data_IF_335806103652
#
_entry.id   IF_335806103652
#
_cell.length_a   1.000
_cell.length_b   1.000
_cell.length_c   1.000
_cell.angle_alpha   90.00
_cell.angle_beta   90.00
_cell.angle_gamma   90.00
#
_symmetry.space_group_name_H-M   'P 1'
#
loop_
_entity.id
_entity.type
_entity.pdbx_description
1 polymer ?
#
# COMPACT_ATOMS: atom_id res chain seq x y z
N UNK A 1 -1.31 43.73 -12.03
CA UNK A 1 -0.31 43.34 -11.09
C UNK A 1 -0.54 41.83 -10.82
N UNK A 2 0.69 41.26 -10.76
CA UNK A 2 0.98 39.87 -10.71
C UNK A 2 -0.27 39.00 -9.70
N UNK A 3 -0.97 37.73 -10.30
CA UNK A 3 -1.08 36.79 -8.86
C UNK A 3 -0.53 35.47 -9.28
N UNK A 4 0.44 35.44 -8.16
CA UNK A 4 0.99 34.34 -8.18
C UNK A 4 1.26 33.24 -8.26
N UNK A 5 0.95 32.36 -9.07
CA UNK A 5 0.62 30.69 -9.06
C UNK A 5 1.19 29.93 -8.42
N UNK A 6 1.03 29.50 -6.79
CA UNK A 6 1.78 28.53 -6.37
C UNK A 6 1.63 27.21 -6.36
N UNK A 7 2.31 27.26 -7.51
CA UNK A 7 2.51 25.65 -7.85
C UNK A 7 3.82 24.65 -7.16
N UNK A 8 3.90 24.87 -5.64
CA UNK A 8 4.61 24.64 -5.00
C UNK A 8 3.90 23.33 -4.42
N UNK A 9 4.27 22.29 -4.41
CA UNK A 9 4.17 20.97 -3.78
C UNK A 9 3.48 19.69 -4.53
N UNK A 10 4.20 19.44 -5.53
CA UNK A 10 3.81 18.01 -6.22
C UNK A 10 5.32 17.40 -6.88
N UNK A 11 6.42 18.37 -6.28
CA UNK A 11 7.70 17.84 -6.83
C UNK A 11 8.42 17.05 -5.92
N UNK A 12 7.95 16.73 -4.90
CA UNK A 12 8.73 15.80 -3.81
C UNK A 12 8.37 13.88 -3.91
N UNK A 13 7.04 14.16 -4.46
CA UNK A 13 6.32 12.77 -4.46
C UNK A 13 6.92 11.79 -5.57
N UNK A 14 6.63 12.99 -6.67
CA UNK A 14 6.86 12.02 -8.16
C UNK A 14 8.08 11.91 -8.45
N UNK A 15 9.09 12.28 -7.58
CA UNK A 15 10.69 11.56 -7.79
C UNK A 15 10.90 9.41 -7.49
N UNK A 16 10.01 10.19 -6.25
CA UNK A 16 10.30 8.27 -5.98
C UNK A 16 9.17 7.19 -6.70
N UNK A 17 7.83 8.02 -6.59
CA UNK A 17 7.26 6.85 -7.87
C UNK A 17 7.82 6.83 -9.44
N UNK A 18 8.85 7.50 -9.61
CA UNK A 18 9.36 6.89 -11.09
C UNK A 18 10.26 6.35 -10.65
N UNK A 19 10.71 5.86 -9.46
CA UNK A 19 12.08 4.85 -9.07
C UNK A 19 11.44 3.94 -8.33
N UNK A 20 10.12 3.05 -8.27
CA UNK A 20 9.80 2.47 -7.90
C UNK A 20 9.87 0.41 -7.91
N UNK A 21 10.30 0.00 -7.42
CA UNK A 21 10.59 -1.67 -7.90
C UNK A 21 9.74 -2.41 -8.71
N UNK A 22 8.13 -1.43 -8.37
CA UNK A 22 6.57 -1.96 -8.90
C UNK A 22 6.21 -1.25 -9.78
N UNK A 23 5.68 -1.84 -10.73
CA UNK A 23 4.62 -1.29 -11.61
C UNK A 23 3.17 -1.12 -10.68
N UNK A 24 2.98 -0.89 -9.99
CA UNK A 24 1.81 -1.03 -9.17
C UNK A 24 1.22 0.29 -9.11
N UNK A 25 1.93 1.72 -9.16
CA UNK A 25 1.46 2.79 -9.45
C UNK A 25 0.88 2.85 -10.92
N UNK A 26 1.71 2.02 -11.52
CA UNK A 26 1.37 1.99 -13.28
C UNK A 26 -0.29 1.33 -13.16
N UNK A 27 -0.13 0.44 -12.35
CA UNK A 27 -1.23 -0.70 -12.46
C UNK A 27 -2.74 -0.30 -11.82
N UNK A 28 -2.48 0.57 -10.57
CA UNK A 28 -3.64 0.76 -9.88
C UNK A 28 -4.02 2.32 -11.29
N UNK A 29 -2.77 2.76 -11.33
CA UNK A 29 -3.25 3.88 -12.50
C UNK A 29 -4.24 3.17 -13.71
N UNK A 30 -4.10 2.54 -14.38
CA UNK A 30 -4.32 1.68 -15.17
C UNK A 30 -5.62 1.17 -14.93
N UNK A 31 -5.98 0.38 -13.84
CA UNK A 31 -7.30 0.12 -13.42
C UNK A 31 -8.19 1.38 -12.75
N UNK A 32 -7.61 2.49 -12.76
CA UNK A 32 -8.56 3.52 -12.15
C UNK A 32 -9.32 4.49 -13.39
N UNK A 33 -8.74 4.08 -14.64
CA UNK A 33 -8.24 4.72 -15.90
C UNK A 33 -9.71 3.91 -16.57
N UNK A 34 -9.21 2.45 -16.11
CA UNK A 34 -10.33 1.20 -17.06
C UNK A 34 -11.73 1.49 -15.59
N UNK A 35 -11.62 1.79 -15.04
CA UNK A 35 -13.14 2.12 -14.18
C UNK A 35 -13.87 3.01 -14.32
N UNK A 36 -13.09 4.19 -14.61
CA UNK A 36 -13.68 5.55 -15.11
C UNK A 36 -14.34 5.24 -16.80
N UNK A 37 -13.64 4.78 -17.40
CA UNK A 37 -14.70 4.41 -18.55
C UNK A 37 -15.98 3.26 -18.35
N UNK A 38 -16.06 2.72 -17.53
CA UNK A 38 -17.12 2.21 -17.10
C UNK A 38 -18.30 2.74 -17.28
N UNK A 39 -19.23 2.25 -17.83
CA UNK A 39 -20.86 3.30 -17.53
C UNK A 39 -21.33 2.28 -16.68
N UNK A 40 -22.08 3.55 -15.93
CA UNK A 40 -22.40 3.46 -14.54
C UNK A 40 -21.24 3.55 -13.06
N UNK A 41 -20.24 3.60 -13.39
CA UNK A 41 -19.11 4.30 -12.66
C UNK A 41 -18.83 5.10 -12.42
N UNK A 42 -18.68 6.41 -11.98
CA UNK A 42 -18.40 7.74 -11.70
C UNK A 42 -17.37 7.35 -10.79
N UNK A 43 -15.90 7.94 -11.25
CA UNK A 43 -14.99 8.10 -10.49
C UNK A 43 -14.66 9.50 -9.69
N UNK A 44 -14.33 9.58 -8.96
CA UNK A 44 -14.34 11.55 -8.18
C UNK A 44 -12.80 11.04 -7.74
N UNK A 45 -11.66 12.03 -8.30
CA UNK A 45 -10.63 12.11 -7.62
C UNK A 45 -10.48 13.52 -7.33
N UNK A 46 -9.40 13.22 -6.00
CA UNK A 46 -9.25 14.95 -5.32
C UNK A 46 -10.28 14.72 -4.11
N UNK A 47 -11.38 13.91 -3.87
CA UNK A 47 -12.37 13.78 -3.13
C UNK A 47 -12.06 12.96 -2.03
N UNK A 48 -11.69 13.74 -0.67
CA UNK A 48 -11.39 13.01 0.74
C UNK A 48 -12.77 12.51 1.27
N UNK A 49 -12.97 11.33 1.72
CA UNK A 49 -14.27 11.14 3.00
C UNK A 49 -13.49 11.27 4.07
N UNK A 50 -14.04 11.81 4.68
CA UNK A 50 -13.83 12.39 6.77
C UNK A 50 -15.06 11.46 7.10
N UNK A 51 -16.00 11.24 7.10
CA UNK A 51 -17.19 10.43 7.71
C UNK A 51 -18.32 9.51 7.09
N UNK A 52 -18.88 8.78 7.76
CA UNK A 52 -19.82 7.99 7.43
C UNK A 52 -21.33 9.05 7.79
N UNK A 53 -22.12 8.39 6.56
CA UNK A 53 -24.05 8.76 7.37
C UNK A 53 -24.70 8.03 7.29
N UNK A 54 -24.89 8.06 8.65
CA UNK A 54 -26.38 6.80 9.37
C UNK A 54 -26.48 7.32 10.90
N UNK A 55 -28.15 6.95 11.04
CA UNK A 55 -28.24 7.09 12.39
C UNK A 55 -27.45 6.69 13.43
N UNK A 56 -27.15 6.82 14.85
CA UNK A 56 -26.37 6.29 16.10
C UNK A 56 -27.31 5.00 16.67
N UNK A 57 -26.06 4.17 16.27
CA UNK A 57 -27.02 2.50 16.97
C UNK A 57 -25.54 1.89 16.99
N UNK A 58 -26.11 0.77 17.95
CA UNK A 58 -25.39 -0.43 18.27
C UNK A 58 -25.24 -1.09 17.08
N UNK A 59 -25.67 -1.28 15.67
CA UNK A 59 -25.17 -1.77 14.42
C UNK A 59 -25.59 -0.57 13.57
N UNK A 60 -24.88 0.72 13.28
CA UNK A 60 -25.64 1.58 12.39
C UNK A 60 -26.12 1.15 11.14
N UNK A 61 -26.98 1.45 10.68
CA UNK A 61 -27.22 1.90 9.22
C UNK A 61 -26.91 2.63 8.52
N UNK A 62 -25.30 2.36 7.63
CA UNK A 62 -24.80 3.69 6.72
C UNK A 62 -25.49 3.90 5.34
N UNK A 63 -25.79 4.86 5.70
CA UNK A 63 -26.62 5.99 4.36
C UNK A 63 -26.06 6.42 3.30
N UNK A 64 -24.50 6.65 3.68
CA UNK A 64 -23.73 7.39 2.65
C UNK A 64 -22.26 7.69 3.40
N UNK A 65 -21.45 9.13 2.63
CA UNK A 65 -20.26 9.76 3.04
C UNK A 65 -20.60 10.89 3.16
N UNK A 66 -19.42 11.33 4.07
CA UNK A 66 -19.20 12.66 4.16
C UNK A 66 -18.23 12.89 3.33
N UNK A 67 -17.70 14.26 2.87
CA UNK A 67 -16.11 14.75 2.37
C UNK A 67 -15.54 15.87 3.21
N UNK A 68 -14.34 15.35 2.74
CA UNK A 68 -13.78 17.02 2.94
C UNK A 68 -14.40 18.27 2.91
N UNK A 69 -15.04 18.23 1.42
CA UNK A 69 -15.63 19.73 1.10
C UNK A 69 -17.05 20.35 1.76
N UNK A 70 -17.67 19.27 2.89
CA UNK A 70 -18.83 19.14 3.47
C UNK A 70 -20.02 18.53 2.61
N UNK A 71 -19.70 17.61 1.63
CA UNK A 71 -20.66 17.30 0.62
C UNK A 71 -21.00 16.25 1.50
N UNK A 72 -22.36 15.46 1.40
CA UNK A 72 -23.18 14.69 1.88
C UNK A 72 -23.18 13.87 0.83
N UNK A 73 -22.13 12.40 0.52
CA UNK A 73 -23.13 11.63 -0.56
C UNK A 73 -24.10 9.84 -0.16
N UNK A 74 -25.28 10.46 -0.16
CA UNK A 74 -25.95 8.96 0.25
C UNK A 74 -25.74 8.20 -0.95
N UNK A 75 -25.87 7.15 -0.58
CA UNK A 75 -26.14 5.53 -1.00
C UNK A 75 -26.74 4.29 0.08
N UNK A 76 -26.91 3.34 -0.77
CA UNK A 76 -27.67 1.69 0.23
C UNK A 76 -26.66 1.29 -0.10
N UNK A 77 -25.19 1.27 -0.34
CA UNK A 77 -23.68 0.23 0.01
C UNK A 77 -22.69 1.33 0.32
N UNK A 78 -21.75 1.22 1.27
CA UNK A 78 -20.43 1.78 1.40
C UNK A 78 -19.11 0.73 1.20
N UNK A 79 -18.53 0.93 0.31
CA UNK A 79 -17.69 -0.17 0.50
C UNK A 79 -16.43 0.78 0.54
N UNK A 80 -15.42 0.30 1.88
CA UNK A 80 -14.21 0.90 2.75
C UNK A 80 -13.26 0.26 1.56
N UNK A 81 -12.68 0.60 0.50
CA UNK A 81 -11.41 0.05 -0.32
C UNK A 81 -9.90 1.38 0.30
N UNK A 82 -10.03 2.16 1.43
CA UNK A 82 -9.07 2.22 1.86
C UNK A 82 -7.53 2.10 2.57
N UNK A 83 -7.55 0.64 2.17
CA UNK A 83 -6.51 -0.48 2.69
C UNK A 83 -6.05 -0.49 4.34
N UNK A 84 -5.04 -0.63 4.15
CA UNK A 84 -5.47 -1.12 5.95
C UNK A 84 -4.79 0.18 7.16
N UNK A 85 -4.73 1.78 6.43
CA UNK A 85 -4.77 2.47 7.28
C UNK A 85 -6.34 3.39 7.67
N UNK A 86 -7.31 2.74 7.03
CA UNK A 86 -8.73 2.96 6.88
C UNK A 86 -9.30 3.20 8.42
N UNK A 87 -9.44 4.56 8.69
CA UNK A 87 -10.25 5.05 9.71
C UNK A 87 -11.80 4.62 9.96
N UNK A 88 -12.65 3.86 8.86
CA UNK A 88 -13.63 3.53 8.78
C UNK A 88 -13.89 2.82 10.43
N UNK A 89 -12.98 2.11 10.99
CA UNK A 89 -13.83 1.87 12.64
C UNK A 89 -13.74 2.72 13.37
N UNK A 90 -13.41 3.99 13.22
CA UNK A 90 -13.32 4.82 13.65
C UNK A 90 -15.02 5.51 13.72
N UNK A 91 -15.35 5.81 12.68
CA UNK A 91 -16.07 6.27 12.17
C UNK A 91 -17.86 5.45 12.05
N UNK A 92 -17.58 4.45 12.52
CA UNK A 92 -18.07 3.47 12.97
C UNK A 92 -18.50 3.36 14.28
N UNK A 93 -17.57 3.44 15.10
CA UNK A 93 -17.71 3.77 16.54
C UNK A 93 -18.08 5.39 16.72
N UNK A 94 -18.15 6.18 15.81
CA UNK A 94 -18.63 8.26 16.24
C UNK A 94 -20.17 7.56 15.38
N UNK A 95 -20.56 6.78 15.03
CA UNK A 95 -22.13 6.27 14.66
C UNK A 95 -22.25 5.51 15.86
N UNK A 96 -21.92 4.98 17.29
CA UNK A 96 -22.34 4.48 18.07
C UNK A 96 -22.35 3.04 18.21
N UNK A 97 -21.07 2.68 16.84
CA UNK A 97 -21.00 0.92 17.18
C UNK A 97 -19.93 0.84 18.33
N UNK A 98 -19.70 -0.88 18.72
CA UNK A 98 -18.36 -0.61 19.33
C UNK A 98 -17.22 -0.68 18.27
N UNK A 99 -17.26 -0.90 17.03
CA UNK A 99 -16.49 -0.72 16.22
C UNK A 99 -16.11 -2.43 16.03
N UNK A 100 -15.15 -2.62 14.98
CA UNK A 100 -14.46 -3.93 14.33
C UNK A 100 -13.47 -4.38 15.63
N UNK A 101 -13.25 -5.27 16.30
CA UNK A 101 -12.12 -5.70 16.93
C UNK A 101 -11.14 -5.89 15.99
N UNK A 102 -10.39 -5.04 16.48
CA UNK A 102 -8.80 -4.84 16.08
C UNK A 102 -7.82 -6.03 16.67
N UNK A 103 -7.18 -6.49 16.08
CA UNK A 103 -5.97 -7.76 16.16
C UNK A 103 -4.96 -7.20 15.90
N UNK A 104 -3.94 -6.61 16.23
CA UNK A 104 -2.41 -6.06 15.77
C UNK A 104 -1.78 -7.42 15.22
N UNK A 105 -1.12 -7.50 14.26
CA UNK A 105 -0.15 -8.35 14.46
C UNK A 105 0.97 -7.67 13.97
N UNK A 106 2.24 -7.80 15.07
CA UNK A 106 3.73 -7.49 14.57
C UNK A 106 4.16 -8.92 14.21
N UNK A 107 4.97 -8.62 12.99
CA UNK A 107 5.59 -9.63 12.40
C UNK A 107 7.07 -9.76 12.93
N UNK A 108 7.73 -8.89 13.83
CA UNK A 108 9.02 -8.41 14.21
C UNK A 108 9.58 -8.23 13.24
N UNK A 109 9.72 -8.45 12.40
CA UNK A 109 10.96 -7.98 11.03
C UNK A 109 11.41 -6.23 10.86
N UNK A 110 12.04 -5.83 10.45
CA UNK A 110 13.09 -4.57 9.77
C UNK A 110 13.22 -5.05 8.66
N UNK A 111 13.00 -4.13 7.39
CA UNK A 111 13.51 -4.12 5.85
C UNK A 111 14.45 -2.58 6.08
N UNK A 112 15.67 -3.22 5.68
CA UNK A 112 16.45 -2.15 5.25
C UNK A 112 16.83 -2.17 3.60
N UNK A 113 16.45 -1.66 3.15
CA UNK A 113 16.05 -1.77 1.29
C UNK A 113 16.69 -0.33 0.51
N UNK A 114 17.02 -0.53 -0.66
CA UNK A 114 17.79 0.51 -0.87
C UNK A 114 18.05 -0.07 -2.50
N UNK A 115 17.36 1.47 -3.24
CA UNK A 115 17.46 1.24 -4.56
C UNK A 115 18.36 1.63 -5.23
N UNK A 116 18.89 1.02 -6.47
CA UNK A 116 20.17 1.18 -7.55
C UNK A 116 19.27 1.07 -8.63
N UNK A 117 20.17 1.46 -9.43
CA UNK A 117 20.24 1.68 -10.94
C UNK A 117 21.37 1.45 -11.55
N UNK A 118 21.44 1.28 -12.81
CA UNK A 118 22.19 1.06 -13.51
C UNK A 118 22.34 0.64 -15.68
N UNK A 119 22.87 0.43 -16.43
CA UNK A 119 23.07 0.68 -17.75
C UNK A 119 21.74 -0.73 -18.00
N UNK A 120 22.14 -1.46 -17.25
CA UNK A 120 21.50 -2.87 -17.42
C UNK A 120 20.61 -3.77 -16.07
N UNK A 121 19.59 -4.37 -16.50
CA UNK A 121 18.99 -5.07 -14.73
C UNK A 121 19.95 -6.03 -14.49
N UNK A 122 20.23 -6.52 -13.09
CA UNK A 122 20.93 -7.81 -13.06
C UNK A 122 19.87 -8.80 -13.32
N UNK A 123 20.37 -9.96 -13.63
CA UNK A 123 20.03 -11.08 -14.77
C UNK A 123 19.21 -11.71 -12.85
N UNK A 124 18.51 -12.69 -12.96
CA UNK A 124 18.29 -13.39 -11.88
C UNK A 124 18.73 -14.66 -11.38
N UNK A 125 19.69 -14.98 -10.72
CA UNK A 125 20.42 -16.00 -10.35
C UNK A 125 19.99 -16.43 -9.84
N UNK A 126 19.24 -16.71 -8.57
CA UNK A 126 18.60 -16.99 -7.27
C UNK A 126 17.12 -16.51 -6.83
N UNK A 127 16.73 -17.63 -5.82
CA UNK A 127 15.22 -16.75 -5.70
C UNK A 127 15.24 -15.28 -5.09
N UNK A 128 14.17 -14.60 -5.69
CA UNK A 128 14.04 -13.01 -5.01
C UNK A 128 14.05 -13.28 -3.10
N UNK A 129 13.46 -13.92 -3.02
CA UNK A 129 13.77 -14.25 -1.54
C UNK A 129 14.77 -15.34 -1.23
N UNK A 130 15.97 -15.23 -0.51
CA UNK A 130 16.64 -15.73 0.24
C UNK A 130 17.34 -15.56 1.53
N UNK A 131 16.84 -16.76 2.24
CA UNK A 131 17.23 -16.57 3.50
C UNK A 131 18.80 -16.95 3.71
N UNK A 132 19.63 -16.06 4.60
CA UNK A 132 20.85 -16.22 4.94
C UNK A 132 21.37 -16.32 6.35
N UNK A 133 20.90 -17.37 6.52
CA UNK A 133 20.94 -17.49 8.58
C UNK A 133 19.98 -16.56 9.16
N UNK A 134 20.48 -15.86 10.07
CA UNK A 134 19.67 -14.54 10.32
C UNK A 134 18.88 -13.46 10.34
N UNK A 135 19.34 -13.40 8.92
CA UNK A 135 18.29 -12.23 7.67
C UNK A 135 18.28 -13.10 6.02
N UNK A 136 17.49 -12.24 5.65
CA UNK A 136 17.41 -13.00 4.18
C UNK A 136 17.28 -11.35 3.37
N UNK A 137 18.28 -11.79 2.00
CA UNK A 137 17.91 -10.93 1.03
C UNK A 137 16.45 -10.88 0.19
N UNK A 138 16.03 -9.93 0.14
CA UNK A 138 15.08 -9.43 -1.03
C UNK A 138 15.38 -8.54 -2.26
N UNK A 139 15.34 -9.12 -3.48
CA UNK A 139 15.68 -8.81 -4.46
C UNK A 139 14.52 -8.61 -5.56
N UNK A 140 14.23 -7.42 -5.99
CA UNK A 140 13.01 -7.01 -6.81
C UNK A 140 13.76 -5.86 -8.11
N UNK A 141 12.97 -6.63 -8.93
CA UNK A 141 13.67 -5.72 -10.23
C UNK A 141 12.35 -4.69 -10.70
N UNK A 142 12.71 -3.41 -10.70
CA UNK A 142 11.73 -2.45 -10.77
C UNK A 142 11.98 -2.10 -12.89
N UNK A 143 11.13 -1.21 -12.67
CA UNK A 143 10.83 -0.24 -13.49
C UNK A 143 11.69 0.81 -14.01
N UNK A 144 12.12 1.44 -15.23
CA UNK A 144 12.98 2.65 -15.56
C UNK A 144 14.56 2.11 -14.75
N UNK A 145 14.88 1.02 -15.06
CA UNK A 145 16.24 0.70 -14.88
C UNK A 145 16.55 0.95 -13.42
N UNK A 146 15.77 0.52 -12.79
CA UNK A 146 15.92 0.53 -11.34
C UNK A 146 15.60 -0.60 -10.75
N UNK A 147 16.24 -1.27 -9.68
CA UNK A 147 15.81 -2.22 -8.91
C UNK A 147 16.00 -1.71 -7.11
N UNK A 148 15.85 -2.91 -6.68
CA UNK A 148 16.04 -2.73 -5.13
C UNK A 148 16.58 -4.04 -4.31
N UNK A 149 17.19 -3.99 -3.85
CA UNK A 149 17.63 -4.51 -2.64
C UNK A 149 17.04 -4.37 -1.49
N UNK A 150 16.54 -5.77 -0.78
CA UNK A 150 16.41 -5.18 0.57
C UNK A 150 16.87 -6.22 1.60
N UNK A 151 17.30 -5.92 2.95
CA UNK A 151 17.83 -6.70 3.98
C UNK A 151 16.47 -6.65 4.82
N UNK A 152 16.40 -8.39 5.38
CA UNK A 152 14.82 -8.93 6.21
C UNK A 152 15.33 -8.98 6.83
N UNK A 153 15.05 -8.55 8.30
CA UNK A 153 16.24 -8.79 9.53
C UNK A 153 15.00 -9.08 10.63
N UNK A 154 15.22 -9.59 11.93
CA UNK A 154 14.73 -9.40 12.90
C UNK A 154 14.45 -8.19 13.42
N UNK A 155 13.69 -7.58 13.77
CA UNK A 155 13.42 -5.75 14.83
C UNK A 155 14.46 -6.00 15.74
N UNK A 156 15.07 -7.14 16.98
CA UNK A 156 15.47 -6.94 17.65
C UNK A 156 16.89 -7.17 17.38
N UNK A 157 17.71 -7.58 16.19
CA UNK A 157 18.67 -7.95 15.96
C UNK A 157 19.89 -6.35 15.74
N UNK A 158 19.85 -6.37 17.16
CA UNK A 158 21.24 -4.89 16.96
C UNK A 158 22.26 -5.36 16.37
N UNK A 159 23.16 -6.11 16.23
CA UNK A 159 24.36 -5.82 14.88
C UNK A 159 23.89 -5.68 13.42
N UNK A 160 22.73 -6.01 12.92
CA UNK A 160 21.90 -5.99 11.69
C UNK A 160 21.28 -4.33 11.72
N UNK A 161 21.33 -3.57 12.95
CA UNK A 161 21.23 -2.26 12.78
C UNK A 161 21.67 -1.28 11.94
N UNK A 162 22.67 -1.69 11.73
CA UNK A 162 24.14 -1.30 11.04
C UNK A 162 23.95 -1.41 10.20
N UNK A 163 22.90 -1.52 9.28
CA UNK A 163 22.39 -1.80 7.67
C UNK A 163 21.86 -1.08 7.31
N UNK A 164 21.24 0.66 8.28
CA UNK A 164 20.61 1.36 7.74
C UNK A 164 21.80 2.46 7.35
N UNK A 165 23.16 1.86 7.59
CA UNK A 165 24.47 3.19 7.20
C UNK A 165 24.43 2.97 5.98
N UNK A 166 24.16 3.79 4.85
CA UNK A 166 24.87 3.98 3.18
C UNK A 166 25.74 3.25 3.01
N UNK A 167 27.05 3.67 3.55
CA UNK A 167 28.52 3.76 3.02
C UNK A 167 28.82 2.09 3.92
N UNK A 168 27.81 1.18 4.64
CA UNK A 168 28.27 -0.11 5.02
C UNK A 168 27.45 -1.07 3.91
N UNK A 169 26.18 -0.47 3.50
CA UNK A 169 25.05 -1.32 2.97
C UNK A 169 26.00 -2.12 1.33
N UNK A 170 26.36 -1.47 0.93
CA UNK A 170 27.07 -2.10 -0.96
C UNK A 170 27.46 -3.36 -0.25
N UNK A 171 28.83 -3.44 0.40
CA UNK A 171 29.72 -4.76 1.06
C UNK A 171 29.02 -5.52 1.50
N UNK A 172 27.86 -5.51 1.69
CA UNK A 172 27.29 -6.56 2.45
C UNK A 172 26.19 -7.64 1.83
N UNK A 173 26.30 -7.83 0.78
CA UNK A 173 25.75 -8.63 -0.35
C UNK A 173 27.07 -9.52 -0.59
N UNK A 174 28.19 -9.53 -0.31
CA UNK A 174 29.41 -10.17 -0.27
C UNK A 174 28.86 -11.80 -0.10
N UNK A 175 28.10 -11.80 1.35
CA UNK A 175 27.84 -13.02 1.86
C UNK A 175 26.69 -13.90 1.36
N UNK A 176 26.28 -13.47 -0.06
CA UNK A 176 25.29 -14.06 -0.92
C UNK A 176 25.94 -13.91 -2.30
N UNK A 177 26.71 -14.56 -3.08
CA UNK A 177 27.52 -14.89 -3.95
C UNK A 177 26.66 -14.64 -5.50
N UNK A 178 25.28 -15.26 -5.68
CA UNK A 178 24.32 -15.17 -6.59
C UNK A 178 23.79 -14.10 -6.28
N UNK A 179 23.78 -13.04 -5.50
CA UNK A 179 22.64 -11.78 -4.85
C UNK A 179 23.83 -9.93 -5.10
N UNK A 180 25.62 -10.82 -5.47
CA UNK A 180 26.66 -9.53 -5.54
C UNK A 180 26.22 -8.80 -6.23
N UNK A 181 25.76 -8.97 -7.84
CA UNK A 181 25.77 -8.01 -8.69
C UNK A 181 24.60 -7.22 -8.60
N UNK A 182 23.62 -7.42 -7.75
CA UNK A 182 22.29 -6.64 -7.20
C UNK A 182 23.03 -5.20 -6.94
N UNK A 183 24.14 -5.51 -5.93
CA UNK A 183 24.02 -4.27 -5.25
C UNK A 183 25.73 -3.64 -6.39
N UNK A 184 26.13 -3.99 -7.34
CA UNK A 184 27.20 -3.47 -7.88
C UNK A 184 26.37 -2.45 -8.90
N UNK A 185 25.06 -2.22 -8.77
CA UNK A 185 24.63 -0.87 -9.29
C UNK A 185 24.99 0.96 -8.57
N UNK A 186 24.49 1.11 -8.93
CA UNK A 186 24.65 2.72 -8.85
C UNK A 186 23.61 3.32 -8.24
N UNK A 187 23.87 3.20 -6.78
CA UNK A 187 22.59 3.78 -5.38
C UNK A 187 21.75 4.79 -5.85
N UNK A 188 20.57 4.93 -6.02
CA UNK A 188 19.63 5.78 -6.13
C UNK A 188 19.32 7.01 -5.35
N UNK A 189 19.62 5.57 -3.67
CA UNK A 189 18.53 6.54 -2.81
C UNK A 189 19.62 5.89 -1.17
N UNK A 190 19.29 6.70 -0.38
CA UNK A 190 19.91 6.33 1.09
C UNK A 190 19.56 4.88 1.11
N UNK A 191 19.68 4.23 2.48
CA UNK A 191 18.83 3.20 3.19
C UNK A 191 17.27 4.01 3.86
N UNK A 192 16.23 2.96 3.11
CA UNK A 192 14.83 3.18 3.83
C UNK A 192 14.93 2.24 4.46
N UNK A 193 14.41 2.29 6.02
CA UNK A 193 14.04 1.69 7.03
C UNK A 193 12.57 1.52 7.02
N UNK A 194 11.81 0.49 6.88
CA UNK A 194 10.66 0.46 7.48
C UNK A 194 10.46 -0.77 9.04
N UNK A 195 9.93 -0.73 9.62
CA UNK A 195 10.07 -1.25 11.08
C UNK A 195 9.00 -1.16 11.83
N UNK A 196 8.50 -2.07 12.61
CA UNK A 196 6.69 -2.38 12.84
C UNK A 196 6.04 -2.54 11.86
N UNK A 197 5.98 -3.35 11.00
CA UNK A 197 5.30 -3.82 9.78
C UNK A 197 3.59 -4.56 10.58
N UNK A 198 2.94 -3.80 11.13
CA UNK A 198 1.63 -4.31 11.83
C UNK A 198 0.77 -4.42 10.59
N UNK A 199 0.41 -5.59 10.29
CA UNK A 199 -0.87 -5.86 9.96
C UNK A 199 -1.83 -6.18 10.40
N UNK A 200 -3.17 -5.85 10.87
CA UNK A 200 -4.31 -5.98 11.54
C UNK A 200 -5.46 -6.54 10.94
N UNK A 201 -5.63 -7.44 12.20
CA UNK A 201 -7.23 -8.39 11.63
C UNK A 201 -8.39 -7.81 11.94
N UNK A 202 -9.56 -7.01 11.18
CA UNK A 202 -10.43 -6.98 11.50
C UNK A 202 -11.81 -8.04 11.67
N UNK A 203 -12.27 -7.63 12.83
CA UNK A 203 -13.64 -8.54 13.10
C UNK A 203 -14.84 -8.21 13.63
N UNK A 204 -16.07 -8.58 13.01
CA UNK A 204 -16.91 -7.96 13.38
C UNK A 204 -17.60 -7.28 15.16
N UNK A 205 -17.75 -7.20 15.64
CA UNK A 205 -18.04 -7.16 17.37
C UNK A 205 -19.72 -7.91 17.33
N UNK A 206 -20.64 -7.58 16.37
CA UNK A 206 -21.88 -8.36 16.34
C UNK A 206 -21.74 -9.07 15.24
N UNK A 207 -22.58 -10.57 15.63
CA UNK A 207 -22.83 -11.64 14.68
C UNK A 207 -23.61 -10.79 13.68
N UNK A 208 -23.01 -11.34 12.32
CA UNK A 208 -23.38 -11.00 11.27
C UNK A 208 -25.51 -11.10 11.25
N UNK A 209 -25.86 -10.02 10.83
CA UNK A 209 -27.04 -9.97 10.50
C UNK A 209 -27.54 -11.02 9.94
N UNK A 210 -28.68 -11.99 10.13
CA UNK A 210 -29.35 -12.85 9.85
C UNK A 210 -29.82 -12.31 8.66
N UNK A 211 -29.96 -11.41 8.62
CA UNK A 211 -30.86 -10.80 7.06
C UNK A 211 -29.96 -11.39 6.07
N UNK A 212 -30.76 -12.29 4.68
CA UNK A 212 -30.33 -12.63 3.56
C UNK A 212 -29.54 -11.13 2.86
N UNK A 213 -28.60 -11.22 2.92
CA UNK A 213 -27.76 -10.43 1.54
C UNK A 213 -28.98 -10.35 0.13
N UNK A 214 -29.65 -9.58 0.01
CA UNK A 214 -30.25 -9.47 -1.37
C UNK A 214 -29.55 -9.36 -2.48
N UNK A 215 -29.35 -11.08 -2.78
CA UNK A 215 -28.74 -11.11 -4.42
C UNK A 215 -29.01 -10.20 -5.16
N UNK A 216 -28.11 -9.35 -5.59
CA UNK A 216 -28.50 -8.50 -6.49
C UNK A 216 -28.32 -9.13 -7.73
N UNK A 217 -29.14 -9.28 -8.98
CA UNK A 217 -28.56 -10.47 -9.80
C UNK A 217 -27.38 -9.75 -10.46
N UNK A 218 -26.89 -10.59 -11.05
CA UNK A 218 -25.04 -10.08 -12.06
C UNK A 218 -25.40 -8.81 -12.45
N UNK A 219 -24.54 -7.95 -12.39
CA UNK A 219 -24.58 -6.38 -13.72
C UNK A 219 -23.70 -6.81 -14.24
N UNK A 220 -23.47 -7.88 -14.59
CA UNK A 220 -22.39 -8.48 -16.11
C UNK A 220 -23.30 -9.33 -16.47
N UNK A 221 -23.40 -9.09 -18.27
CA UNK A 221 -23.70 -10.21 -18.95
C UNK A 221 -22.89 -11.38 -18.74
N UNK A 222 -23.30 -12.74 -19.14
CA UNK A 222 -22.21 -13.82 -19.39
C UNK A 222 -21.09 -13.74 -20.43
N UNK A 223 -20.43 -14.32 -19.89
CA UNK A 223 -19.18 -13.85 -20.88
C UNK A 223 -19.61 -15.04 -22.54
N UNK A 224 -19.29 -13.87 -23.57
CA UNK A 224 -19.84 -14.19 -24.17
C UNK A 224 -18.65 -15.49 -25.17
N UNK A 225 -19.39 -16.70 -24.88
CA UNK A 225 -18.01 -17.68 -25.81
C UNK A 225 -17.80 -17.29 -26.95
N UNK A 226 -16.41 -17.60 -27.16
CA UNK A 226 -16.05 -16.98 -28.47
C UNK A 226 -16.06 -18.79 -28.83
#
# INVERSE_FOLDING_TARGET
MAWGTKEAELHGVDRHLRRGPDRTGLRESALALAAARRPGVTVRRGVRVTGLLGAPAAVPAVTGVRTSGGEEIRADLVVDAMGRGTPSSAWLTALGSAGPRTEPEDHGFAYYSRYFTGPEHPVRMAPPYTQLGTFALLTIPGGHDTWSVTFVTGRGDAPLKHLRDPERSPGRCAPAPAHAHWCAGTPGTGVLVMAGVLDRRRRPTTPTPSAPWRRLPPAWPPPRRC
#
